data_IF_237241600807
#
_entry.id   IF_237241600807
#
_cell.length_a   1.000
_cell.length_b   1.000
_cell.length_c   1.000
_cell.angle_alpha   90.00
_cell.angle_beta   90.00
_cell.angle_gamma   90.00
#
_symmetry.space_group_name_H-M   'P 1'
#
loop_
_entity.id
_entity.type
_entity.pdbx_description
1 polymer ?
#
# COMPACT_ATOMS: atom_id res chain seq x y z
N UNK A 1 -11.48 5.27 1.14
CA UNK A 1 -10.89 6.33 -0.05
C UNK A 1 -9.33 6.22 1.49
N UNK A 2 -7.92 5.69 -0.08
CA UNK A 2 -6.70 6.02 0.76
C UNK A 2 -6.27 7.04 0.19
N UNK A 3 -5.50 7.78 1.15
CA UNK A 3 -5.63 9.68 1.12
C UNK A 3 -3.75 9.08 1.46
N UNK A 4 -3.15 10.60 0.82
CA UNK A 4 -1.76 10.36 0.93
C UNK A 4 -1.01 10.19 2.05
N UNK A 5 -1.37 9.82 3.00
CA UNK A 5 -0.48 9.71 4.05
C UNK A 5 -1.12 8.23 4.93
N UNK A 6 -1.72 7.52 4.46
CA UNK A 6 -2.91 6.90 5.10
C UNK A 6 -4.80 6.54 5.20
N UNK A 7 -5.00 5.71 5.34
CA UNK A 7 -6.48 5.60 5.98
C UNK A 7 -7.18 5.82 6.94
N UNK A 8 -8.08 7.13 6.69
CA UNK A 8 -8.83 7.53 7.56
C UNK A 8 -8.17 7.98 8.76
N UNK A 9 -7.99 8.16 10.05
CA UNK A 9 -6.58 8.18 11.13
C UNK A 9 -5.87 6.99 10.86
N UNK A 10 -5.64 5.94 10.19
CA UNK A 10 -4.70 5.27 10.31
C UNK A 10 -3.20 5.35 9.33
N UNK A 11 -2.21 6.24 9.98
CA UNK A 11 -1.20 6.65 9.04
C UNK A 11 0.02 5.72 8.61
N UNK A 12 0.93 6.30 7.65
CA UNK A 12 1.79 5.60 7.92
C UNK A 12 3.06 5.78 9.14
N UNK A 13 4.20 5.91 9.39
CA UNK A 13 4.64 6.04 10.28
C UNK A 13 4.23 6.06 12.11
N UNK A 14 3.13 5.38 11.94
CA UNK A 14 2.53 5.23 13.57
C UNK A 14 3.23 4.05 14.26
N UNK A 15 3.34 3.98 15.04
CA UNK A 15 3.74 2.95 16.26
C UNK A 15 2.77 1.65 15.96
N UNK A 16 2.22 0.25 16.05
CA UNK A 16 1.76 -1.22 16.60
C UNK A 16 0.86 -0.12 17.59
N UNK A 17 0.72 0.19 18.30
CA UNK A 17 0.17 0.99 19.77
C UNK A 17 -0.17 2.20 19.08
N UNK A 18 -0.42 3.30 18.53
CA UNK A 18 -0.81 4.23 17.76
C UNK A 18 -2.07 3.39 16.50
N UNK A 19 -1.38 2.93 15.66
CA UNK A 19 -2.19 1.97 14.66
C UNK A 19 -3.78 1.00 15.53
N UNK A 20 -2.86 0.57 16.68
CA UNK A 20 -4.28 -0.22 17.43
C UNK A 20 -5.24 0.87 18.19
N UNK A 21 -5.07 2.15 18.27
CA UNK A 21 -5.97 3.03 18.88
C UNK A 21 -6.79 3.54 18.15
N UNK A 22 -6.11 3.92 16.56
CA UNK A 22 -7.59 4.17 15.48
C UNK A 22 -8.13 2.63 15.57
N UNK A 23 -8.66 2.20 15.73
CA UNK A 23 -9.98 1.09 15.95
C UNK A 23 -9.56 0.79 14.48
N UNK A 24 -9.03 0.92 13.56
CA UNK A 24 -9.08 0.05 11.83
C UNK A 24 -8.61 -0.73 11.79
N UNK A 25 -7.27 -1.26 12.62
CA UNK A 25 -6.74 -2.57 12.75
C UNK A 25 -6.94 -3.67 13.32
N UNK A 26 -7.35 -4.84 12.94
CA UNK A 26 -7.78 -6.20 13.67
C UNK A 26 -6.18 -6.34 14.64
N UNK A 27 -6.07 -7.48 14.88
CA UNK A 27 -4.88 -8.28 15.78
C UNK A 27 -3.34 -7.84 14.75
N UNK A 28 -2.58 -7.50 15.75
CA UNK A 28 -1.16 -7.40 15.08
C UNK A 28 -0.41 -8.86 15.75
N UNK A 29 0.37 -9.49 14.42
CA UNK A 29 0.97 -10.64 14.75
C UNK A 29 2.29 -10.16 14.34
N UNK A 30 3.58 -10.45 15.49
CA UNK A 30 4.53 -10.34 14.70
C UNK A 30 5.19 -11.79 13.82
N UNK A 31 5.74 -11.85 12.83
CA UNK A 31 6.50 -12.91 12.26
C UNK A 31 8.06 -12.48 12.48
N UNK A 32 8.33 -14.19 12.49
CA UNK A 32 10.14 -14.02 11.96
C UNK A 32 10.70 -13.46 10.69
N UNK A 33 9.91 -12.76 10.21
CA UNK A 33 10.46 -12.16 8.90
C UNK A 33 12.16 -11.62 8.82
N UNK A 34 12.41 -10.87 8.23
CA UNK A 34 13.60 -9.85 7.83
C UNK A 34 13.04 -8.81 9.12
N UNK A 35 14.07 -8.42 10.08
CA UNK A 35 14.17 -7.66 10.85
C UNK A 35 12.89 -7.32 11.77
N UNK A 36 12.40 -8.51 12.29
CA UNK A 36 11.34 -8.76 13.22
C UNK A 36 10.32 -7.52 13.00
N UNK A 37 9.55 -7.93 11.87
CA UNK A 37 8.49 -7.01 10.66
C UNK A 37 7.20 -7.69 11.46
N UNK A 38 5.85 -7.48 11.52
CA UNK A 38 5.05 -7.50 11.83
C UNK A 38 3.86 -6.98 10.76
N UNK A 39 2.43 -7.72 11.10
CA UNK A 39 1.15 -7.86 9.93
C UNK A 39 0.22 -7.01 11.28
N UNK A 40 -1.00 -6.47 10.78
CA UNK A 40 -2.38 -6.60 11.10
C UNK A 40 -3.07 -6.91 10.07
N UNK A 41 -4.72 -6.43 9.98
CA UNK A 41 -5.31 -6.27 9.21
C UNK A 41 -6.62 -5.01 9.15
N UNK A 42 -6.83 -5.05 8.01
CA UNK A 42 -7.75 -3.76 7.86
C UNK A 42 -8.99 -4.41 8.71
N UNK A 43 -9.63 -3.59 9.38
CA UNK A 43 -10.96 -4.10 10.15
C UNK A 43 -11.97 -3.84 8.91
N UNK A 44 -12.99 -5.12 8.70
CA UNK A 44 -13.48 -5.12 7.23
C UNK A 44 -12.88 -6.06 6.31
N UNK A 45 -11.74 -5.94 6.46
CA UNK A 45 -11.27 -6.71 4.73
C UNK A 45 -11.60 -8.26 5.08
N UNK A 46 -11.51 -9.42 4.40
CA UNK A 46 -11.76 -10.31 3.88
C UNK A 46 -10.51 -11.18 3.27
N UNK A 47 -10.11 -12.12 3.03
CA UNK A 47 -9.53 -12.95 2.40
C UNK A 47 -7.57 -12.27 2.81
N UNK A 48 -6.96 -12.64 1.42
CA UNK A 48 -5.99 -11.61 1.69
C UNK A 48 -5.81 -10.62 1.69
N UNK A 49 -6.75 -9.98 1.13
CA UNK A 49 -6.50 -8.25 1.45
C UNK A 49 -6.47 -7.27 2.67
N UNK A 50 -6.20 -6.09 2.67
CA UNK A 50 -6.22 -4.65 3.60
C UNK A 50 -4.80 -5.20 4.74
N UNK A 51 -3.93 -5.94 3.71
CA UNK A 51 -2.84 -6.19 5.11
C UNK A 51 -2.32 -4.36 5.41
N UNK A 52 -1.51 -4.62 7.02
CA UNK A 52 -0.94 -3.55 7.14
C UNK A 52 0.21 -4.04 7.82
N UNK A 53 1.35 -3.63 7.21
CA UNK A 53 2.86 -3.95 7.72
C UNK A 53 3.40 -3.20 8.99
N UNK A 54 3.69 -3.47 9.53
CA UNK A 54 4.58 -2.83 10.70
C UNK A 54 6.17 -3.17 10.62
N UNK A 55 7.21 -2.14 10.99
CA UNK A 55 8.66 -2.55 11.31
C UNK A 55 8.49 -1.80 12.20
N UNK A 56 9.33 -2.52 12.84
CA UNK A 56 9.84 -2.26 14.56
C UNK A 56 10.35 -0.84 14.37
N UNK A 57 10.85 -0.11 13.85
CA UNK A 57 12.41 0.93 13.49
C UNK A 57 11.13 1.89 12.84
N UNK A 58 9.67 2.03 12.01
CA UNK A 58 9.68 2.79 11.12
C UNK A 58 8.01 2.87 11.56
N UNK A 59 7.53 1.92 12.45
CA UNK A 59 6.20 1.83 12.70
C UNK A 59 5.21 1.25 11.37
N UNK A 60 4.18 1.79 11.00
CA UNK A 60 3.20 1.16 9.46
C UNK A 60 4.24 2.16 8.57
N UNK A 61 4.81 0.59 7.80
CA UNK A 61 5.26 0.99 6.90
C UNK A 61 4.69 0.35 5.30
N UNK A 62 2.97 -0.15 5.36
CA UNK A 62 2.53 -0.19 4.28
C UNK A 62 0.81 -0.26 5.16
N UNK A 63 0.07 -0.33 4.22
CA UNK A 63 -1.94 -0.22 3.97
C UNK A 63 -2.04 -0.66 2.75
N UNK A 64 -2.34 -1.50 2.59
CA UNK A 64 -3.19 -2.11 1.75
C UNK A 64 -4.28 -1.83 1.57
N UNK A 65 -4.73 -1.29 0.60
CA UNK A 65 -6.52 -1.21 0.40
C UNK A 65 -7.14 -2.51 -0.30
N UNK A 66 -8.54 -2.37 -0.08
CA UNK A 66 -9.25 -3.53 -0.30
C UNK A 66 -10.60 -2.73 -0.67
N UNK A 67 -11.40 -3.94 -1.44
CA UNK A 67 -12.77 -3.49 -1.83
C UNK A 67 -12.58 -2.35 -3.10
N UNK A 68 -13.64 -1.27 -2.81
CA UNK A 68 -14.08 -0.33 -3.63
C UNK A 68 -13.08 1.16 -3.54
N UNK A 69 -12.08 0.80 -2.55
CA UNK A 69 -11.10 1.74 -1.87
C UNK A 69 -10.53 2.33 -3.39
N UNK A 70 -10.49 3.59 -3.08
CA UNK A 70 -9.92 4.63 -4.55
C UNK A 70 -8.65 5.70 -3.98
N UNK A 71 -8.01 6.10 -4.43
CA UNK A 71 -7.34 7.46 -3.90
C UNK A 71 -8.12 8.80 -4.03
N UNK A 72 -7.48 10.08 -3.20
CA UNK A 72 -8.42 11.15 -3.95
C UNK A 72 -8.76 11.38 -5.25
N UNK A 73 -7.79 11.10 -6.26
CA UNK A 73 -7.64 11.44 -7.39
C UNK A 73 -8.65 10.10 -8.44
N UNK A 74 -9.25 9.34 -7.46
CA UNK A 74 -10.22 8.89 -7.94
C UNK A 74 -9.73 7.28 -8.32
N UNK A 75 -8.81 7.04 -8.33
CA UNK A 75 -8.13 5.16 -9.11
C UNK A 75 -8.25 4.34 -7.71
N UNK A 76 -9.18 3.54 -8.65
CA UNK A 76 -8.91 1.97 -8.09
C UNK A 76 -8.70 1.07 -8.39
N UNK A 77 -8.93 -0.23 -7.95
CA UNK A 77 -9.02 -1.87 -8.51
C UNK A 77 -9.72 -1.45 -9.78
N UNK A 78 -8.67 -2.12 -10.50
CA UNK A 78 -10.14 -2.29 -11.69
C UNK A 78 -9.56 -1.13 -12.83
N UNK A 79 -8.99 -0.30 -12.64
CA UNK A 79 -8.20 0.92 -13.64
C UNK A 79 -7.25 0.39 -14.35
N UNK A 80 -6.98 1.02 -15.55
CA UNK A 80 -6.21 0.51 -16.21
C UNK A 80 -4.69 1.34 -15.68
N UNK A 81 -3.46 0.64 -16.60
CA UNK A 81 -2.48 1.07 -16.10
C UNK A 81 -2.12 2.63 -17.10
N UNK A 82 -2.88 2.73 -17.68
CA UNK A 82 -3.13 3.73 -18.82
C UNK A 82 -3.95 5.20 -17.54
N UNK A 83 -4.78 4.85 -16.90
CA UNK A 83 -5.65 5.73 -16.66
C UNK A 83 -4.75 6.09 -15.36
N UNK A 84 -4.06 5.01 -14.53
CA UNK A 84 -2.87 5.30 -13.56
C UNK A 84 -2.17 6.16 -14.23
N UNK A 85 -1.15 5.96 -15.27
CA UNK A 85 0.01 6.84 -15.51
C UNK A 85 -0.58 8.77 -15.79
N UNK A 86 -1.67 8.45 -16.57
CA UNK A 86 -2.42 9.65 -17.11
C UNK A 86 -2.61 10.33 -15.60
N UNK A 87 -2.58 9.79 -14.58
CA UNK A 87 -3.62 11.10 -13.36
C UNK A 87 -2.26 10.92 -12.55
N UNK A 88 -1.23 10.14 -12.30
CA UNK A 88 0.27 10.65 -11.65
C UNK A 88 1.19 9.92 -12.64
N UNK A 89 1.66 11.75 -12.91
CA UNK A 89 2.88 11.89 -14.09
C UNK A 89 4.47 11.53 -13.58
N UNK A 90 4.12 11.46 -12.39
CA UNK A 90 5.23 10.93 -11.81
C UNK A 90 5.83 9.63 -11.35
N UNK A 91 5.00 8.79 -12.14
CA UNK A 91 4.99 7.09 -12.26
C UNK A 91 5.98 6.53 -12.70
N UNK A 92 6.26 5.26 -11.77
CA UNK A 92 7.44 4.52 -11.70
C UNK A 92 7.06 3.14 -11.72
N UNK A 93 7.71 2.50 -12.75
CA UNK A 93 7.22 1.09 -12.81
C UNK A 93 8.30 0.57 -11.84
N UNK A 94 8.26 -0.68 -11.77
CA UNK A 94 9.13 -1.77 -11.20
C UNK A 94 10.09 -1.74 -12.43
N UNK A 95 11.61 -1.72 -12.30
CA UNK A 95 12.41 -2.72 -13.70
C UNK A 95 12.58 -3.85 -13.73
N UNK A 96 12.31 -4.62 -12.26
CA UNK A 96 12.28 -6.12 -12.25
C UNK A 96 10.73 -6.69 -12.53
N UNK A 97 10.03 -6.14 -12.13
CA UNK A 97 8.61 -6.31 -13.09
C UNK A 97 8.38 -6.49 -14.68
N UNK A 98 9.19 -5.57 -15.13
CA UNK A 98 8.88 -4.69 -16.61
C UNK A 98 7.45 -4.19 -16.91
N UNK A 99 6.85 -3.61 -15.99
CA UNK A 99 5.29 -3.31 -15.75
C UNK A 99 5.09 -2.65 -17.25
N UNK A 100 5.72 -1.18 -17.23
CA UNK A 100 5.45 -0.80 -18.60
C UNK A 100 5.49 -1.36 -19.81
N UNK A 101 6.24 -2.60 -19.94
CA UNK A 101 6.26 -3.43 -21.48
C UNK A 101 5.70 -4.88 -21.20
N UNK A 102 4.76 -5.07 -20.28
CA UNK A 102 3.86 -6.54 -20.02
C UNK A 102 2.68 -5.84 -19.02
N UNK A 103 2.62 -5.23 -18.78
CA UNK A 103 1.03 -4.53 -18.13
C UNK A 103 1.05 -5.14 -17.10
N UNK A 104 2.06 -6.27 -16.50
CA UNK A 104 1.87 -6.82 -15.17
C UNK A 104 3.08 -6.26 -14.20
N UNK A 105 2.51 -6.61 -13.00
CA UNK A 105 3.84 -6.09 -11.35
C UNK A 105 3.67 -4.72 -11.27
N UNK A 106 5.11 -4.34 -10.56
CA UNK A 106 4.85 -3.48 -9.49
C UNK A 106 5.07 -1.96 -9.92
N UNK A 107 4.52 -0.96 -9.50
CA UNK A 107 4.26 0.44 -10.35
C UNK A 107 4.03 1.71 -8.44
N UNK A 108 4.54 2.73 -8.71
CA UNK A 108 4.92 3.56 -7.88
C UNK A 108 4.32 4.72 -8.10
N UNK A 109 4.00 6.25 -7.63
CA UNK A 109 3.94 7.31 -7.40
C UNK A 109 3.83 7.87 -6.26
N UNK A 110 4.49 9.10 -6.13
CA UNK A 110 4.28 10.08 -4.76
C UNK A 110 3.21 10.15 -5.10
N UNK A 111 2.63 9.88 -3.05
CA UNK A 111 1.90 11.00 -2.54
C UNK A 111 1.91 11.73 -1.70
N UNK A 112 2.50 11.69 -0.67
CA UNK A 112 3.24 12.74 0.65
C UNK A 112 4.56 12.07 1.05
N UNK A 113 5.31 13.50 0.67
CA UNK A 113 6.12 13.19 2.01
C UNK A 113 7.36 12.31 1.86
N UNK A 114 7.53 11.20 2.40
CA UNK A 114 7.96 9.71 2.45
C UNK A 114 7.17 8.78 1.73
N UNK A 115 6.09 8.91 1.18
CA UNK A 115 5.08 7.63 1.29
C UNK A 115 4.61 7.61 -0.14
N UNK A 116 4.30 6.73 -0.54
CA UNK A 116 4.37 6.71 -1.87
C UNK A 116 2.83 5.84 -2.31
N UNK A 117 1.96 5.87 -3.04
CA UNK A 117 1.05 5.00 -3.67
C UNK A 117 2.26 4.15 -4.41
N UNK A 118 1.77 2.41 -4.10
CA UNK A 118 1.45 1.46 -4.42
C UNK A 118 0.78 0.67 -5.38
N UNK A 119 1.16 -0.01 -6.40
CA UNK A 119 0.23 -0.34 -7.44
C UNK A 119 0.90 -1.73 -7.98
N UNK A 120 0.06 -2.43 -8.01
CA UNK A 120 0.48 -3.48 -8.29
C UNK A 120 -0.85 -4.08 -9.74
N UNK A 121 -0.39 -4.39 -11.24
CA UNK A 121 -0.53 -4.42 -12.34
C UNK A 121 -1.24 -6.13 -12.59
N UNK A 122 -1.85 -6.62 -13.34
CA UNK A 122 -1.98 -8.19 -14.14
C UNK A 122 -2.93 -7.70 -15.20
N UNK A 123 -1.99 -8.17 -16.38
CA UNK A 123 -3.50 -7.66 -17.64
C UNK A 123 -3.22 -6.63 -17.88
N UNK A 124 -2.45 -5.50 -17.61
CA UNK A 124 -2.89 -3.87 -17.73
C UNK A 124 -4.12 -3.49 -16.42
N UNK A 125 -4.19 -4.35 -15.54
CA UNK A 125 -5.35 -4.39 -14.86
C UNK A 125 -5.06 -4.09 -13.22
N UNK A 126 -4.96 -2.88 -12.55
CA UNK A 126 -5.07 -2.83 -11.52
C UNK A 126 -5.65 -3.23 -9.96
N UNK A 127 -4.90 -4.41 -9.81
CA UNK A 127 -5.46 -5.42 -9.00
C UNK A 127 -5.26 -5.70 -7.58
N UNK A 128 -3.61 -4.69 -7.39
CA UNK A 128 -4.01 -4.11 -6.10
C UNK A 128 -3.15 -2.45 -5.68
N UNK A 129 -3.52 -1.83 -4.65
CA UNK A 129 -3.77 -0.22 -4.21
C UNK A 129 -3.13 -0.61 -2.93
N UNK A 130 -2.82 0.41 -2.58
CA UNK A 130 -2.17 0.79 -1.40
C UNK A 130 -0.69 1.95 -1.20
N UNK A 131 -0.50 2.08 0.15
CA UNK A 131 0.30 2.86 0.77
C UNK A 131 1.81 2.67 1.02
N UNK A 132 2.89 3.06 0.71
CA UNK A 132 4.10 2.22 1.07
C UNK A 132 5.07 3.29 1.52
N UNK A 133 6.16 2.66 2.60
CA UNK A 133 6.81 4.15 3.18
C UNK A 133 7.87 4.09 2.39
N UNK A 134 8.65 4.84 1.66
CA UNK A 134 9.86 5.02 0.89
C UNK A 134 10.40 4.33 0.98
N UNK A 135 11.11 4.29 2.11
CA UNK A 135 12.19 3.56 2.74
C UNK A 135 11.89 2.14 3.40
N UNK A 136 10.30 1.18 3.47
CA UNK A 136 10.23 0.58 4.48
C UNK A 136 11.23 -1.09 4.15
N UNK A 137 11.60 -1.84 5.44
CA UNK A 137 12.39 -2.34 5.44
C UNK A 137 12.31 -4.18 5.56
N UNK A 138 10.82 -4.43 5.23
CA UNK A 138 9.99 -5.45 5.34
C UNK A 138 9.81 -6.84 4.51
N UNK A 139 9.61 -6.19 3.55
CA UNK A 139 9.60 -7.32 2.42
C UNK A 139 9.85 -6.74 1.06
N UNK A 140 10.87 -5.78 1.00
CA UNK A 140 11.49 -5.61 -0.59
C UNK A 140 13.13 -5.81 -0.81
#
# INVERSE_FOLDING_TARGET
MIGPTGLGTLKIGMTVSQAKATGLITSYEAYDGPEGCGYSKLKGAGGSAGAVTHSPQLGVVAIQGYGKMHTPEGIGLGDTLDEVKQTYPDFEASDVDETERTGDGRAWAHAAGKVNYRFTFDNDKLTELGLEHQNQDCYE
#
